data_IF_975761867340
#
_entry.id   IF_975761867340
#
_cell.length_a   1.000
_cell.length_b   1.000
_cell.length_c   1.000
_cell.angle_alpha   90.00
_cell.angle_beta   90.00
_cell.angle_gamma   90.00
#
_symmetry.space_group_name_H-M   'P 1'
#
loop_
_entity.id
_entity.type
_entity.pdbx_description
1 polymer ?
#
# COMPACT_ATOMS: atom_id res chain seq x y z
N UNK A 1 -23.53 -22.46 75.01
CA UNK A 1 -21.95 -22.65 74.15
C UNK A 1 -22.36 -22.84 73.14
N UNK A 2 -22.46 -22.39 71.66
CA UNK A 2 -22.43 -22.73 70.50
C UNK A 2 -21.08 -22.50 69.56
N UNK A 3 -21.17 -24.06 68.71
CA UNK A 3 -20.06 -24.14 68.17
C UNK A 3 -20.29 -23.90 66.69
N UNK A 4 -20.17 -22.79 66.09
CA UNK A 4 -19.94 -22.27 64.67
C UNK A 4 -18.86 -23.56 63.93
N UNK A 5 -19.53 -23.83 63.22
CA UNK A 5 -18.74 -24.93 62.47
C UNK A 5 -17.92 -24.26 61.18
N UNK A 6 -17.18 -23.59 61.30
CA UNK A 6 -16.30 -23.24 59.62
C UNK A 6 -16.26 -24.59 58.40
N UNK A 7 -16.69 -24.54 58.19
CA UNK A 7 -16.86 -25.22 57.13
C UNK A 7 -15.73 -24.43 55.70
N UNK A 8 -14.31 -24.53 56.06
CA UNK A 8 -13.44 -24.25 55.07
C UNK A 8 -13.99 -25.13 53.79
N UNK A 9 -14.61 -23.83 52.68
CA UNK A 9 -14.17 -24.35 51.37
C UNK A 9 -13.14 -24.57 50.70
N UNK A 10 -12.60 -25.45 50.76
CA UNK A 10 -11.01 -25.50 49.75
C UNK A 10 -11.46 -25.41 48.39
N UNK A 11 -11.22 -24.20 48.22
CA UNK A 11 -10.87 -24.09 46.48
C UNK A 11 -10.20 -25.11 45.96
N UNK A 12 -10.28 -26.11 45.41
CA UNK A 12 -9.74 -27.01 44.92
C UNK A 12 -9.04 -26.29 43.25
N UNK A 13 -7.85 -25.65 43.60
CA UNK A 13 -6.76 -24.74 42.77
C UNK A 13 -6.72 -26.46 41.47
N UNK A 14 -7.30 -26.32 40.26
CA UNK A 14 -6.96 -27.27 39.12
C UNK A 14 -5.75 -26.66 38.77
N UNK A 15 -5.07 -27.36 38.67
CA UNK A 15 -3.54 -27.03 37.77
C UNK A 15 -3.94 -27.37 36.42
N UNK A 16 -3.35 -26.62 35.03
CA UNK A 16 -3.24 -26.61 34.10
C UNK A 16 -2.30 -28.01 33.61
N UNK A 17 -2.84 -29.25 33.06
CA UNK A 17 -1.98 -30.42 32.55
C UNK A 17 -1.20 -29.91 31.55
N UNK A 18 0.24 -30.69 31.47
CA UNK A 18 1.13 -30.42 30.25
C UNK A 18 0.87 -30.28 29.37
N UNK A 19 -0.68 -32.05 28.91
CA UNK A 19 -0.91 -32.08 28.11
C UNK A 19 -1.78 -31.12 27.43
N UNK A 20 -2.78 -30.18 28.03
CA UNK A 20 -3.51 -29.09 27.71
C UNK A 20 -2.68 -27.86 27.16
N UNK A 21 -1.58 -27.62 27.82
CA UNK A 21 -0.70 -26.80 27.28
C UNK A 21 -0.33 -27.39 26.19
N UNK A 22 0.38 -28.53 25.64
CA UNK A 22 0.82 -28.60 24.30
C UNK A 22 0.06 -29.00 23.28
N UNK A 23 -1.66 -29.43 23.32
CA UNK A 23 -2.41 -29.31 22.15
C UNK A 23 -2.50 -27.71 22.12
N UNK A 24 -2.52 -26.91 23.08
CA UNK A 24 -3.25 -25.63 23.04
C UNK A 24 -1.72 -24.60 22.07
N UNK A 25 -1.20 -24.97 22.13
CA UNK A 25 0.30 -24.47 21.42
C UNK A 25 0.63 -25.26 19.69
N UNK A 26 -0.34 -26.21 19.96
CA UNK A 26 -0.24 -27.12 18.43
C UNK A 26 -1.43 -26.57 17.40
N UNK A 27 -2.91 -26.39 18.55
CA UNK A 27 -3.44 -25.99 17.25
C UNK A 27 -3.31 -24.31 17.40
N UNK A 28 -2.50 -23.23 17.72
CA UNK A 28 -1.99 -22.06 17.82
C UNK A 28 -0.90 -22.33 16.57
N UNK A 29 0.18 -23.11 16.42
CA UNK A 29 0.87 -23.24 15.48
C UNK A 29 0.25 -23.76 14.31
N UNK A 30 -0.98 -24.63 13.98
CA UNK A 30 -1.02 -24.59 12.91
C UNK A 30 -2.26 -23.48 12.26
N UNK A 31 -3.00 -22.79 13.29
CA UNK A 31 -3.65 -21.50 12.90
C UNK A 31 -2.90 -20.09 12.60
N UNK A 32 -1.56 -20.33 13.41
CA UNK A 32 -0.86 -19.32 13.10
C UNK A 32 0.23 -19.02 11.17
N UNK A 33 0.21 -20.75 11.28
CA UNK A 33 0.46 -21.17 9.81
C UNK A 33 -0.11 -21.02 8.53
N UNK A 34 -1.46 -20.97 8.99
CA UNK A 34 -2.44 -20.59 7.62
C UNK A 34 -2.92 -18.93 7.39
N UNK A 35 -2.70 -18.06 9.09
CA UNK A 35 -2.48 -16.65 9.04
C UNK A 35 -2.20 -16.42 8.20
N UNK A 36 -0.41 -16.34 7.98
CA UNK A 36 0.18 -15.78 7.28
C UNK A 36 0.24 -16.26 5.81
N UNK A 37 -0.29 -16.87 5.23
CA UNK A 37 -0.09 -17.07 3.44
C UNK A 37 -1.05 -16.06 3.43
N UNK A 38 -2.46 -15.57 4.12
CA UNK A 38 -3.64 -14.96 3.40
C UNK A 38 -2.96 -13.30 3.71
N UNK A 39 -2.61 -13.07 4.54
CA UNK A 39 -2.24 -11.56 4.61
C UNK A 39 -1.34 -11.15 3.65
N UNK A 40 -0.50 -12.27 3.15
CA UNK A 40 0.84 -10.96 2.48
C UNK A 40 -0.43 -11.42 0.90
N UNK A 41 -1.37 -11.97 0.60
CA UNK A 41 -1.61 -11.85 -0.99
C UNK A 41 -2.73 -10.20 -0.76
N UNK A 42 -3.01 -10.30 0.34
CA UNK A 42 -4.13 -8.90 0.88
C UNK A 42 -3.21 -7.62 0.33
N UNK A 43 -1.92 -7.98 1.33
CA UNK A 43 -1.17 -6.59 1.33
C UNK A 43 -0.45 -6.29 -0.21
N UNK A 44 -0.25 -7.46 -1.26
CA UNK A 44 0.28 -6.81 -2.48
C UNK A 44 -1.06 -6.32 -3.47
N UNK A 45 -1.81 -7.09 -3.43
CA UNK A 45 -3.40 -6.59 -4.21
C UNK A 45 -3.67 -4.73 -3.30
N UNK A 46 -3.40 -4.47 -2.42
CA UNK A 46 -3.50 -3.47 -2.14
C UNK A 46 -2.43 -2.44 -2.33
N UNK A 47 -1.10 -2.93 -2.26
CA UNK A 47 -0.04 -2.18 -2.93
C UNK A 47 -0.47 -1.89 -4.77
N UNK A 48 -0.64 -3.08 -5.22
CA UNK A 48 -0.95 -2.61 -6.85
C UNK A 48 -2.39 -1.80 -6.82
N UNK A 49 -3.39 -1.46 -6.22
CA UNK A 49 -4.50 -0.67 -6.05
C UNK A 49 -4.04 0.74 -6.17
N UNK A 50 -3.17 0.82 -4.64
CA UNK A 50 -2.89 2.46 -4.30
C UNK A 50 -1.90 2.40 -5.30
N UNK A 51 -0.85 2.13 -6.11
CA UNK A 51 0.30 2.69 -7.05
C UNK A 51 -0.73 2.83 -8.68
N UNK A 52 -2.11 1.94 -8.96
CA UNK A 52 -2.82 2.68 -9.82
C UNK A 52 -3.31 3.79 -9.36
N UNK A 53 -4.02 4.54 -8.39
CA UNK A 53 -4.89 5.49 -7.99
C UNK A 53 -3.56 6.42 -8.24
N UNK A 54 -2.41 6.33 -7.57
CA UNK A 54 -1.01 6.91 -7.74
C UNK A 54 -0.58 7.38 -9.11
N UNK A 55 -0.50 6.52 -10.03
CA UNK A 55 -0.62 6.78 -11.57
C UNK A 55 -2.07 7.72 -12.03
N UNK A 56 -2.95 7.29 -11.69
CA UNK A 56 -4.24 8.57 -12.36
C UNK A 56 -3.83 9.46 -11.57
N UNK A 57 -3.55 9.90 -10.39
CA UNK A 57 -3.28 11.51 -10.03
C UNK A 57 -2.12 12.19 -10.09
N UNK A 58 -1.65 10.99 -10.59
CA UNK A 58 0.22 11.83 -11.19
C UNK A 58 0.04 12.59 -12.65
N UNK A 59 -0.93 11.40 -13.50
CA UNK A 59 -1.45 11.80 -14.88
C UNK A 59 -2.36 13.40 -14.50
N UNK A 60 -3.71 13.11 -13.39
CA UNK A 60 -4.27 14.28 -13.32
C UNK A 60 -3.23 15.54 -13.19
N UNK A 61 -2.38 15.70 -12.21
CA UNK A 61 -1.57 16.74 -11.80
C UNK A 61 -0.73 17.15 -13.11
N UNK A 62 0.13 16.44 -13.95
CA UNK A 62 0.50 16.67 -14.91
C UNK A 62 -0.10 17.25 -16.13
N UNK A 63 -1.42 17.06 -15.91
CA UNK A 63 -2.40 17.80 -17.15
C UNK A 63 -2.60 19.04 -16.41
N UNK A 64 -3.18 19.25 -14.99
CA UNK A 64 -3.14 20.67 -14.56
C UNK A 64 -1.97 21.28 -14.51
N UNK A 65 -0.59 20.62 -13.99
CA UNK A 65 0.21 21.35 -14.60
C UNK A 65 0.92 22.04 -15.64
N UNK A 66 0.29 21.59 -16.82
CA UNK A 66 0.83 21.84 -18.35
C UNK A 66 -0.95 22.80 -18.53
N UNK A 67 -1.72 23.00 -18.26
CA UNK A 67 -2.77 23.95 -17.87
C UNK A 67 -2.79 25.23 -17.66
N UNK A 68 -2.53 25.10 -16.13
CA UNK A 68 -1.67 26.43 -15.35
C UNK A 68 -0.60 26.72 -16.13
N UNK A 69 0.55 26.40 -16.53
CA UNK A 69 2.22 26.59 -17.16
C UNK A 69 1.81 27.24 -18.61
N UNK A 70 0.37 26.48 -19.00
CA UNK A 70 0.26 26.70 -20.31
C UNK A 70 1.33 26.44 -21.73
N UNK A 71 1.61 25.50 -21.04
CA UNK A 71 2.76 24.28 -22.01
C UNK A 71 1.69 23.22 -22.56
N UNK A 72 2.13 23.29 -23.93
CA UNK A 72 1.19 22.28 -25.18
C UNK A 72 2.00 20.78 -25.06
N UNK A 73 3.12 20.87 -24.05
CA UNK A 73 4.05 19.73 -24.05
C UNK A 73 4.20 18.77 -22.67
N UNK A 74 3.99 18.40 -22.00
CA UNK A 74 4.50 17.75 -20.83
C UNK A 74 5.29 17.38 -20.08
N UNK A 75 5.68 17.65 -19.24
CA UNK A 75 7.12 17.90 -18.41
C UNK A 75 7.94 16.74 -18.66
N UNK A 76 9.23 16.30 -18.82
CA UNK A 76 10.17 15.79 -18.60
C UNK A 76 10.79 14.73 -17.25
N UNK A 77 10.27 15.66 -16.63
CA UNK A 77 10.55 15.21 -14.78
C UNK A 77 9.67 15.73 -13.83
N UNK A 78 8.78 14.90 -13.68
CA UNK A 78 8.01 15.04 -12.38
C UNK A 78 8.05 15.36 -11.32
N UNK A 79 9.49 16.08 -10.82
CA UNK A 79 9.90 16.67 -9.61
C UNK A 79 9.04 17.92 -9.93
N UNK A 80 9.07 18.44 -10.96
CA UNK A 80 8.26 19.78 -11.44
C UNK A 80 7.18 20.04 -10.61
N UNK A 81 6.23 18.86 -10.36
CA UNK A 81 4.75 18.59 -10.04
C UNK A 81 4.73 19.13 -8.82
N UNK A 82 5.79 18.97 -7.86
CA UNK A 82 5.72 18.62 -6.33
C UNK A 82 6.33 19.73 -5.98
N UNK A 83 6.72 21.03 -7.06
CA UNK A 83 7.68 21.69 -6.14
C UNK A 83 6.58 23.36 -6.25
N UNK A 84 7.13 24.21 -5.23
CA UNK A 84 6.13 25.52 -5.91
C UNK A 84 6.79 26.59 -6.86
N UNK A 85 5.76 27.06 -7.28
CA UNK A 85 6.35 28.25 -8.68
C UNK A 85 6.45 29.55 -8.64
N UNK A 86 6.92 29.69 -7.43
CA UNK A 86 6.75 31.43 -7.42
C UNK A 86 5.40 31.45 -6.39
N UNK A 87 4.29 31.92 -6.40
CA UNK A 87 2.92 31.99 -5.33
C UNK A 87 1.76 31.14 -6.20
N UNK A 88 2.41 30.06 -6.87
CA UNK A 88 1.70 29.10 -7.39
C UNK A 88 1.99 27.65 -6.47
N UNK A 89 0.69 27.23 -5.81
CA UNK A 89 0.50 25.86 -5.33
C UNK A 89 1.45 24.83 -6.27
N UNK A 90 2.05 23.99 -5.64
CA UNK A 90 2.23 22.71 -6.53
C UNK A 90 0.72 22.07 -6.97
N UNK A 91 1.20 21.08 -8.31
CA UNK A 91 0.08 20.73 -9.33
C UNK A 91 -0.04 19.19 -8.17
N UNK A 92 1.02 18.66 -7.63
CA UNK A 92 0.71 17.74 -6.91
C UNK A 92 1.30 17.93 -5.36
N UNK A 93 0.29 17.22 -4.24
CA UNK A 93 0.22 17.66 -2.75
C UNK A 93 1.22 16.21 -2.56
N UNK A 94 1.71 16.22 -1.11
CA UNK A 94 2.72 15.13 -0.21
C UNK A 94 3.94 15.65 -0.74
N UNK A 95 4.55 16.04 -1.56
CA UNK A 95 6.33 15.77 -1.79
C UNK A 95 6.65 15.15 -2.57
N UNK A 96 7.93 14.99 -1.98
CA UNK A 96 8.77 14.24 -2.97
C UNK A 96 7.98 12.44 -3.04
N UNK A 97 7.42 12.42 -1.68
CA UNK A 97 7.53 11.06 -1.48
C UNK A 97 6.20 10.62 -2.08
N UNK A 98 5.43 11.80 -2.62
CA UNK A 98 3.65 11.80 -4.02
C UNK A 98 4.62 11.02 -5.39
N UNK A 99 5.96 10.89 -5.59
CA UNK A 99 7.02 10.05 -6.38
C UNK A 99 7.25 9.02 -6.49
N UNK A 100 6.85 8.68 -5.42
CA UNK A 100 7.78 6.85 -4.90
C UNK A 100 6.23 6.15 -4.98
N UNK A 101 6.47 4.46 -5.67
CA UNK A 101 5.72 4.17 -5.14
C UNK A 101 5.58 3.19 -4.37
N UNK A 102 4.52 2.53 -4.19
CA UNK A 102 4.31 1.22 -2.65
C UNK A 102 5.68 0.37 -2.83
N UNK A 103 6.34 0.13 -3.77
CA UNK A 103 7.97 -0.71 -3.81
C UNK A 103 9.18 -0.34 -3.73
N UNK A 104 8.91 1.87 -3.07
CA UNK A 104 10.33 2.16 -2.54
C UNK A 104 10.47 2.69 -4.36
N UNK A 105 9.95 2.52 -5.51
CA UNK A 105 10.23 2.82 -6.51
C UNK A 105 9.61 4.11 -7.16
N UNK A 106 10.33 5.02 -7.78
CA UNK A 106 10.15 6.56 -8.51
C UNK A 106 9.47 6.17 -9.72
N UNK A 107 8.27 6.98 -9.67
CA UNK A 107 7.17 7.16 -10.76
C UNK A 107 8.31 7.57 -12.08
N UNK A 108 8.19 7.30 -12.81
CA UNK A 108 8.50 7.46 -14.54
C UNK A 108 7.72 8.01 -15.22
N UNK A 109 8.09 9.22 -15.99
CA UNK A 109 7.36 9.61 -16.94
C UNK A 109 7.91 9.55 -18.33
N UNK A 110 7.19 8.61 -19.49
CA UNK A 110 7.29 8.35 -21.01
C UNK A 110 6.90 9.54 -21.84
N UNK A 111 7.45 10.39 -22.65
CA UNK A 111 6.99 11.41 -23.19
C UNK A 111 6.91 10.89 -24.50
N UNK A 112 5.69 11.24 -25.52
CA UNK A 112 6.00 10.97 -27.13
C UNK A 112 5.24 12.11 -27.66
N UNK A 113 5.74 12.90 -27.40
CA UNK A 113 4.89 14.23 -28.34
C UNK A 113 4.06 14.89 -27.21
N UNK A 114 3.00 15.43 -27.31
CA UNK A 114 1.72 15.54 -26.85
C UNK A 114 1.04 14.58 -25.78
N UNK A 115 1.47 13.28 -26.48
CA UNK A 115 1.05 12.29 -25.37
C UNK A 115 2.00 12.05 -24.05
N UNK A 116 1.53 11.29 -23.04
CA UNK A 116 2.83 11.06 -22.36
C UNK A 116 1.46 9.73 -21.24
N UNK A 117 2.64 9.06 -20.33
CA UNK A 117 2.28 7.78 -19.91
C UNK A 117 3.09 7.77 -18.62
N UNK A 118 2.38 7.61 -17.36
CA UNK A 118 3.13 7.41 -16.28
C UNK A 118 2.95 6.15 -15.96
N UNK A 119 4.21 5.82 -15.00
CA UNK A 119 4.77 4.26 -14.48
C UNK A 119 5.07 4.14 -13.61
N UNK A 120 4.64 3.00 -12.74
CA UNK A 120 5.32 2.28 -11.93
C UNK A 120 5.99 1.25 -11.70
N UNK A 121 7.17 0.56 -11.60
CA UNK A 121 7.68 -0.23 -11.62
C UNK A 121 6.92 -1.40 -11.13
N UNK A 122 6.22 -1.46 -10.53
CA UNK A 122 5.50 -2.48 -9.79
C UNK A 122 6.20 -3.57 -8.87
N UNK A 123 5.76 -4.56 -8.71
CA UNK A 123 6.37 -5.72 -7.48
C UNK A 123 7.99 -5.88 -7.32
N UNK A 124 7.79 -6.01 -9.12
CA UNK A 124 9.71 -6.63 -9.30
C UNK A 124 10.21 -5.27 -9.30
N UNK A 125 10.11 -3.91 -9.02
CA UNK A 125 11.10 -2.94 -8.88
C UNK A 125 11.86 -2.79 -10.41
N UNK A 126 11.32 -3.09 -11.58
CA UNK A 126 12.30 -3.53 -12.79
C UNK A 126 11.14 -2.62 -13.53
N UNK A 127 11.53 -1.65 -14.44
CA UNK A 127 11.02 -1.05 -15.45
C UNK A 127 10.76 -1.54 -17.12
N UNK A 128 9.68 -1.90 -17.78
CA UNK A 128 9.76 -2.66 -19.37
C UNK A 128 9.25 -4.15 -18.90
N UNK A 129 8.89 -4.48 -17.54
CA UNK A 129 8.20 -5.83 -17.22
C UNK A 129 7.05 -5.81 -17.80
N UNK A 130 5.98 -7.45 -17.62
CA UNK A 130 5.02 -7.37 -17.34
C UNK A 130 4.05 -6.79 -15.95
N UNK A 131 4.68 -6.58 -14.91
CA UNK A 131 4.03 -5.99 -13.74
C UNK A 131 4.22 -4.57 -13.58
N UNK A 132 4.70 -3.66 -14.24
CA UNK A 132 4.56 -2.42 -14.62
C UNK A 132 2.92 -1.89 -14.16
N UNK A 133 2.40 -0.87 -13.95
CA UNK A 133 1.50 -0.07 -14.05
C UNK A 133 1.83 1.43 -15.04
N UNK A 134 0.84 1.11 -15.88
CA UNK A 134 1.20 2.28 -16.88
C UNK A 134 -0.51 3.26 -16.60
N UNK A 135 -0.75 4.33 -17.29
CA UNK A 135 -1.66 5.02 -17.06
C UNK A 135 -2.31 4.69 -18.42
N UNK A 136 -1.67 4.31 -19.39
CA UNK A 136 -2.78 3.80 -20.77
C UNK A 136 -3.20 2.62 -20.40
N UNK A 137 -2.54 1.43 -19.76
CA UNK A 137 -3.63 0.58 -19.27
C UNK A 137 -4.44 0.47 -18.63
N UNK A 138 -4.74 1.23 -17.77
CA UNK A 138 -5.48 1.38 -16.44
C UNK A 138 -7.00 1.76 -16.90
N UNK A 139 -6.86 2.82 -18.26
CA UNK A 139 -8.11 3.81 -19.02
C UNK A 139 -8.71 2.73 -19.51
N UNK A 140 -8.25 1.66 -19.88
CA UNK A 140 -8.72 0.57 -20.91
C UNK A 140 -9.46 -0.33 -20.27
N UNK A 141 -9.83 -0.64 -19.19
CA UNK A 141 -10.29 -1.18 -18.05
C UNK A 141 -11.33 -0.81 -17.65
N UNK A 142 -11.78 0.24 -17.88
CA UNK A 142 -13.36 0.74 -17.80
C UNK A 142 -14.40 0.74 -19.02
N UNK A 143 -14.43 -0.86 -19.24
CA UNK A 143 -15.80 -0.58 -20.24
C UNK A 143 -16.69 -2.08 -19.94
#
# INVERSE_FOLDING_TARGET
MRQENNLAVESMKRGFTLVELLVVVAILGILGAVAVTNVTGHIESTRITAAKTAVDNIKGAVTTWMLNKKKATPPSDLSVLVKADGDEEPALDGGEGALVDPWDSDFKIEVKGKRFVIISAGPDTEFGTEDDIRSDTIATKKK
#
